data_IF_267980234086
#
_entry.id   IF_267980234086
#
_cell.length_a   1.000
_cell.length_b   1.000
_cell.length_c   1.000
_cell.angle_alpha   90.00
_cell.angle_beta   90.00
_cell.angle_gamma   90.00
#
_symmetry.space_group_name_H-M   'P 1'
#
loop_
_entity.id
_entity.type
_entity.pdbx_description
1 polymer ?
#
# COMPACT_ATOMS: atom_id res chain seq x y z
N UNK A 1 38.02 -16.93 7.69
CA UNK A 1 37.32 -17.02 9.19
C UNK A 1 35.97 -16.10 8.80
N UNK A 2 36.64 -14.46 8.54
CA UNK A 2 35.64 -13.38 8.06
C UNK A 2 34.18 -13.45 7.07
N UNK A 3 34.22 -14.44 6.42
CA UNK A 3 33.88 -14.86 4.83
C UNK A 3 32.33 -15.92 6.12
N UNK A 4 32.87 -16.84 6.83
CA UNK A 4 31.73 -17.64 7.55
C UNK A 4 30.74 -17.19 8.45
N UNK A 5 31.38 -15.95 9.10
CA UNK A 5 30.47 -15.25 9.94
C UNK A 5 29.65 -14.26 9.43
N UNK A 6 29.99 -14.17 8.36
CA UNK A 6 29.44 -13.27 7.23
C UNK A 6 28.19 -14.03 6.62
N UNK A 7 28.22 -15.29 6.33
CA UNK A 7 27.03 -15.66 5.86
C UNK A 7 26.32 -16.19 6.81
N UNK A 8 26.95 -16.46 8.16
CA UNK A 8 26.02 -17.12 9.43
C UNK A 8 25.36 -15.68 9.83
N UNK A 9 25.87 -14.56 9.61
CA UNK A 9 24.83 -13.09 10.17
C UNK A 9 23.70 -13.17 8.86
N UNK A 10 23.90 -13.39 8.11
CA UNK A 10 22.91 -13.15 6.64
C UNK A 10 22.19 -14.52 6.53
N UNK A 11 22.66 -15.66 7.28
CA UNK A 11 21.60 -16.62 7.03
C UNK A 11 20.51 -16.56 8.75
N UNK A 12 21.78 -16.00 9.52
CA UNK A 12 20.59 -16.13 11.08
C UNK A 12 19.43 -14.68 10.38
N UNK A 13 19.80 -13.45 10.03
CA UNK A 13 19.01 -12.69 9.71
C UNK A 13 17.36 -13.12 8.56
N UNK A 14 18.27 -14.00 7.61
CA UNK A 14 17.10 -14.35 6.55
C UNK A 14 16.49 -15.45 7.48
N UNK A 15 16.68 -16.55 8.31
CA UNK A 15 16.68 -17.18 9.48
C UNK A 15 15.27 -16.40 10.10
N UNK A 16 15.86 -15.46 10.83
CA UNK A 16 14.66 -14.79 11.63
C UNK A 16 13.66 -13.59 10.94
N UNK A 17 14.04 -13.15 9.89
CA UNK A 17 12.67 -12.56 8.89
C UNK A 17 11.69 -14.40 8.56
N UNK A 18 12.04 -15.59 7.89
CA UNK A 18 11.54 -16.17 7.48
C UNK A 18 10.85 -17.06 8.65
N UNK A 19 11.46 -16.91 9.95
CA UNK A 19 11.10 -17.93 10.81
C UNK A 19 9.81 -17.85 11.53
N UNK A 20 9.87 -16.54 11.24
CA UNK A 20 7.99 -16.40 11.68
C UNK A 20 7.04 -16.86 11.33
N UNK A 21 7.46 -16.84 9.37
CA UNK A 21 6.76 -17.41 8.54
C UNK A 21 6.84 -18.83 8.54
N UNK A 22 7.97 -19.40 8.59
CA UNK A 22 8.26 -21.05 8.83
C UNK A 22 8.12 -21.65 10.12
N UNK A 23 7.58 -21.09 11.02
CA UNK A 23 6.93 -21.34 12.62
C UNK A 23 5.84 -21.02 12.34
N UNK A 24 5.15 -20.62 11.36
CA UNK A 24 3.30 -20.46 11.23
C UNK A 24 3.15 -21.83 10.58
N UNK A 25 2.15 -23.03 11.79
CA UNK A 25 1.75 -23.47 11.36
C UNK A 25 1.19 -24.33 9.96
N UNK A 26 1.56 -24.75 8.83
CA UNK A 26 0.84 -25.51 7.33
C UNK A 26 -0.04 -26.52 7.84
N UNK A 27 -1.09 -26.22 7.17
CA UNK A 27 -2.05 -27.21 7.36
C UNK A 27 -2.58 -27.88 5.83
N UNK A 28 -2.86 -28.55 5.64
CA UNK A 28 -3.45 -29.22 4.06
C UNK A 28 -5.11 -29.68 4.20
N UNK A 29 -5.91 -28.85 3.42
CA UNK A 29 -7.66 -29.61 3.56
C UNK A 29 -8.27 -28.77 4.43
N UNK A 30 -7.90 -27.84 4.98
CA UNK A 30 -8.20 -27.59 6.24
C UNK A 30 -9.04 -25.95 5.53
N UNK A 31 -10.50 -25.92 6.49
CA UNK A 31 -11.20 -24.62 6.60
C UNK A 31 -10.48 -23.75 7.40
N UNK A 32 -10.21 -22.25 7.20
CA UNK A 32 -9.74 -21.42 7.42
C UNK A 32 -10.33 -20.48 9.38
N UNK A 33 -11.47 -21.48 9.16
CA UNK A 33 -12.13 -21.13 10.76
C UNK A 33 -11.39 -21.94 11.97
N UNK A 34 -11.40 -23.20 11.28
CA UNK A 34 -10.88 -24.38 12.37
C UNK A 34 -9.22 -24.25 12.70
N UNK A 35 -8.51 -23.71 12.00
CA UNK A 35 -7.04 -23.36 12.23
C UNK A 35 -6.80 -22.19 12.94
N UNK A 36 -5.72 -22.18 14.02
CA UNK A 36 -5.27 -21.06 14.68
C UNK A 36 -4.58 -19.94 13.20
N UNK A 37 -4.91 -18.44 14.40
CA UNK A 37 -3.96 -17.49 13.69
C UNK A 37 -2.78 -17.60 13.75
N UNK A 38 -2.40 -16.62 12.69
CA UNK A 38 -0.95 -16.95 11.62
C UNK A 38 -0.73 -17.99 11.68
N UNK A 39 -1.55 -19.10 10.55
CA UNK A 39 -1.11 -20.17 10.18
C UNK A 39 -1.21 -20.27 8.44
N UNK A 40 -0.52 -21.03 7.87
CA UNK A 40 -0.74 -21.12 5.92
C UNK A 40 -1.87 -22.60 5.70
N UNK A 41 -2.82 -22.59 4.96
CA UNK A 41 -3.30 -23.36 4.75
C UNK A 41 -2.86 -23.48 3.24
N UNK A 42 -2.73 -24.55 2.92
CA UNK A 42 -2.44 -25.21 1.41
C UNK A 42 -3.73 -26.09 0.73
N UNK A 43 -4.48 -25.57 -0.33
CA UNK A 43 -5.53 -26.22 -0.37
C UNK A 43 -6.62 -25.65 0.40
N UNK A 44 -7.37 -24.79 0.90
CA UNK A 44 -8.00 -24.44 1.76
C UNK A 44 -9.35 -24.69 1.17
N UNK A 45 -9.99 -25.72 2.04
CA UNK A 45 -11.14 -26.32 1.69
C UNK A 45 -12.34 -25.56 2.77
N UNK A 46 -13.17 -25.04 1.51
CA UNK A 46 -14.61 -24.13 1.47
C UNK A 46 -15.99 -25.04 1.03
N UNK A 47 -16.97 -25.45 2.06
CA UNK A 47 -17.99 -26.44 2.30
C UNK A 47 -18.73 -26.16 0.56
N UNK A 48 -18.88 -24.58 0.34
CA UNK A 48 -19.86 -24.50 -0.60
C UNK A 48 -18.92 -23.22 -1.71
N UNK A 49 -17.35 -23.14 -1.77
CA UNK A 49 -16.91 -22.28 -2.32
C UNK A 49 -15.67 -23.29 -3.89
N UNK A 50 -15.49 -22.74 -4.62
CA UNK A 50 -14.91 -23.46 -5.58
C UNK A 50 -13.89 -22.04 -5.58
N UNK A 51 -12.41 -21.86 -5.10
CA UNK A 51 -11.69 -21.15 -5.20
C UNK A 51 -11.07 -21.13 -6.81
N UNK A 52 -10.62 -20.08 -7.22
CA UNK A 52 -9.92 -19.79 -8.50
C UNK A 52 -8.12 -20.09 -8.32
N UNK A 53 -7.62 -19.69 -9.04
CA UNK A 53 -6.02 -19.46 -9.10
C UNK A 53 -5.63 -19.52 -7.78
N UNK A 54 -5.05 -18.60 -6.88
CA UNK A 54 -3.88 -18.73 -5.73
C UNK A 54 -4.74 -18.80 -4.60
N UNK A 55 -5.91 -18.39 -4.40
CA UNK A 55 -7.09 -18.60 -3.68
C UNK A 55 -6.98 -20.05 -2.99
N UNK A 56 -7.29 -21.27 -4.02
CA UNK A 56 -7.28 -22.37 -3.68
C UNK A 56 -6.21 -23.21 -3.92
N UNK A 57 -5.14 -22.42 -3.64
CA UNK A 57 -3.92 -23.02 -3.67
C UNK A 57 -3.24 -22.87 -2.41
N UNK A 58 -3.09 -21.32 -1.79
CA UNK A 58 -2.56 -21.25 -0.61
C UNK A 58 -3.51 -19.99 0.10
N UNK A 59 -4.09 -19.80 1.27
CA UNK A 59 -4.73 -18.80 2.08
C UNK A 59 -3.55 -18.96 3.34
N UNK A 60 -3.83 -17.87 3.93
CA UNK A 60 -2.90 -17.11 5.31
C UNK A 60 -4.04 -16.70 6.55
N UNK A 61 -4.37 -17.41 7.66
CA UNK A 61 -5.27 -17.06 8.52
C UNK A 61 -4.43 -15.60 9.02
N UNK A 62 -4.45 -14.33 9.20
CA UNK A 62 -4.02 -13.58 9.81
C UNK A 62 -4.21 -13.40 11.46
N UNK A 63 -3.56 -12.88 12.34
CA UNK A 63 -3.29 -12.23 13.28
C UNK A 63 -4.11 -10.78 14.18
N UNK A 64 -4.40 -10.50 15.01
CA UNK A 64 -4.58 -9.28 15.30
C UNK A 64 -3.61 -8.63 15.40
N UNK A 65 -3.14 -7.86 14.57
CA UNK A 65 -2.07 -6.81 14.58
C UNK A 65 -2.16 -6.20 15.43
N UNK A 66 -0.70 -6.40 16.29
CA UNK A 66 -0.64 -5.23 17.22
C UNK A 66 -0.71 -3.64 16.84
N UNK A 67 -1.88 -2.44 17.22
CA UNK A 67 -1.63 -1.10 17.09
C UNK A 67 -0.57 -0.58 18.13
N UNK A 68 1.01 -0.58 17.11
CA UNK A 68 1.67 0.15 18.10
C UNK A 68 1.90 1.67 17.09
N UNK A 69 1.69 2.40 18.38
CA UNK A 69 1.64 4.07 17.56
C UNK A 69 2.44 4.45 17.16
N UNK A 70 2.86 5.40 15.81
CA UNK A 70 3.53 5.79 15.34
C UNK A 70 4.21 6.75 16.10
N UNK A 71 6.24 5.97 16.41
CA UNK A 71 7.19 7.19 16.85
C UNK A 71 8.09 7.63 15.46
N UNK A 72 7.85 8.73 15.28
CA UNK A 72 9.32 9.29 14.47
C UNK A 72 10.10 9.63 15.14
N UNK A 73 10.11 9.60 16.36
CA UNK A 73 12.02 10.42 17.12
C UNK A 73 12.92 8.92 16.55
N UNK A 74 12.70 7.76 16.97
CA UNK A 74 13.49 6.34 16.43
C UNK A 74 13.66 6.77 15.44
N UNK A 75 13.09 7.10 14.00
CA UNK A 75 13.03 7.09 13.02
C UNK A 75 13.87 8.31 12.36
N UNK A 76 14.18 9.38 13.10
CA UNK A 76 14.69 10.58 13.11
C UNK A 76 15.89 10.74 13.89
N UNK A 77 16.33 9.96 14.63
CA UNK A 77 17.88 9.73 15.25
C UNK A 77 18.04 7.95 14.82
N UNK A 78 17.78 7.46 14.20
CA UNK A 78 18.56 7.01 13.29
C UNK A 78 19.22 7.79 11.65
N UNK A 79 18.45 8.43 11.00
CA UNK A 79 19.04 8.93 10.17
C UNK A 79 19.80 10.33 10.44
N UNK A 80 19.68 10.73 11.79
CA UNK A 80 20.51 11.46 12.22
C UNK A 80 22.05 10.73 12.74
N UNK A 81 21.97 9.46 12.73
CA UNK A 81 23.35 8.48 12.71
C UNK A 81 23.70 8.21 11.46
N UNK A 82 23.03 8.53 10.69
CA UNK A 82 23.32 7.68 9.01
C UNK A 82 24.36 9.24 8.80
N UNK A 83 23.88 10.42 9.19
CA UNK A 83 24.35 11.78 8.72
C UNK A 83 25.91 12.04 9.32
N UNK A 84 25.84 11.43 11.14
CA UNK A 84 27.42 11.63 11.63
C UNK A 84 28.11 10.66 11.20
N UNK A 85 28.08 9.54 10.64
CA UNK A 85 29.01 8.48 10.10
C UNK A 85 28.94 8.75 8.43
N UNK A 86 29.16 9.67 7.59
CA UNK A 86 29.23 9.72 6.19
C UNK A 86 29.83 8.94 5.26
N UNK A 87 30.71 8.26 5.76
CA UNK A 87 31.70 7.46 5.13
C UNK A 87 32.31 6.81 5.85
N UNK A 88 32.93 5.09 5.46
CA UNK A 88 33.83 4.59 6.00
C UNK A 88 35.16 5.35 6.16
N UNK A 89 35.63 4.98 7.07
CA UNK A 89 37.07 5.06 8.01
C UNK A 89 38.35 5.22 6.64
N UNK A 90 38.33 6.15 6.49
CA UNK A 90 39.42 6.08 4.82
C UNK A 90 40.33 5.15 5.34
N UNK A 91 40.74 4.77 3.99
CA UNK A 91 41.24 3.01 3.92
C UNK A 91 42.62 3.04 3.22
N UNK A 92 43.60 3.28 4.03
CA UNK A 92 44.85 2.74 3.87
C UNK A 92 44.64 1.33 3.63
N UNK A 93 44.38 0.95 2.38
CA UNK A 93 44.88 -0.42 2.16
C UNK A 93 44.05 -2.16 2.86
N UNK A 94 43.75 -2.62 1.75
CA UNK A 94 42.81 -3.99 2.22
C UNK A 94 41.78 -4.47 3.12
N UNK A 95 41.39 -3.52 4.22
CA UNK A 95 40.27 -3.66 5.00
C UNK A 95 38.98 -2.66 4.60
N UNK A 96 38.86 -2.47 3.41
CA UNK A 96 37.29 -1.93 3.10
C UNK A 96 36.26 -2.33 3.46
N UNK A 97 36.04 -3.39 3.85
CA UNK A 97 34.34 -4.24 4.80
C UNK A 97 34.99 -4.50 5.77
N UNK A 98 34.99 -3.46 6.70
CA UNK A 98 35.58 -3.39 8.25
C UNK A 98 34.22 -4.01 8.94
N UNK A 99 34.50 -3.73 10.44
CA UNK A 99 33.20 -4.11 11.01
C UNK A 99 31.94 -2.49 11.37
N UNK A 100 32.72 -1.55 11.08
CA UNK A 100 32.03 -0.40 10.87
C UNK A 100 31.26 -0.04 9.53
N UNK A 101 31.45 -0.37 8.31
CA UNK A 101 30.70 -0.33 7.46
C UNK A 101 29.40 -1.67 7.30
N UNK A 102 29.42 -2.52 7.91
CA UNK A 102 28.58 -3.47 7.92
C UNK A 102 27.47 -2.71 9.05
N UNK A 103 28.06 -2.11 10.00
CA UNK A 103 26.83 -1.71 11.44
C UNK A 103 25.97 -0.69 10.58
N UNK A 104 26.86 0.16 9.61
CA UNK A 104 25.88 0.93 8.61
C UNK A 104 25.22 0.61 8.03
N UNK A 105 25.67 -0.43 6.97
CA UNK A 105 24.13 -1.07 6.35
C UNK A 105 23.17 -1.54 7.33
N UNK A 106 23.37 -2.29 8.19
CA UNK A 106 22.25 -2.56 8.93
C UNK A 106 21.49 -1.08 9.89
N UNK A 107 22.13 -0.07 10.10
CA UNK A 107 21.57 0.77 10.10
C UNK A 107 20.64 1.63 8.76
N UNK A 108 20.95 1.59 7.54
CA UNK A 108 20.46 2.14 6.54
C UNK A 108 19.21 1.18 6.26
N UNK A 109 19.27 -0.34 6.41
CA UNK A 109 17.99 -1.12 6.26
C UNK A 109 17.34 -1.35 7.18
N UNK A 110 17.82 -1.10 7.85
CA UNK A 110 16.29 -0.39 9.48
C UNK A 110 15.60 0.45 8.94
N UNK A 111 16.54 1.97 8.78
CA UNK A 111 16.05 2.53 8.26
C UNK A 111 14.36 2.42 6.83
N UNK A 112 15.22 1.92 5.95
CA UNK A 112 14.22 1.47 5.22
C UNK A 112 13.29 0.22 4.96
N UNK A 113 13.41 -0.38 6.27
CA UNK A 113 12.77 -1.25 6.71
C UNK A 113 11.39 -0.20 7.81
N UNK A 114 11.75 0.86 8.35
CA UNK A 114 10.90 1.53 9.19
C UNK A 114 10.22 2.67 8.28
N UNK A 115 10.55 3.20 7.35
CA UNK A 115 10.18 3.64 6.07
C UNK A 115 8.89 2.65 5.28
N UNK A 116 9.36 2.23 5.19
CA UNK A 116 8.20 0.98 4.30
C UNK A 116 7.10 0.47 5.25
N UNK A 117 7.67 0.51 6.69
CA UNK A 117 5.99 0.25 7.51
C UNK A 117 5.28 1.45 7.48
N UNK A 118 5.54 2.49 7.19
CA UNK A 118 5.20 3.82 7.00
C UNK A 118 3.47 3.61 6.26
N UNK A 119 3.38 2.78 5.47
CA UNK A 119 2.92 2.42 4.41
C UNK A 119 1.84 1.66 5.05
N UNK A 120 1.48 0.78 5.90
CA UNK A 120 0.42 0.10 6.76
C UNK A 120 -0.74 1.11 7.04
N UNK A 121 -1.77 -0.14 6.77
CA UNK A 121 -3.27 0.71 6.91
C UNK A 121 -3.17 1.98 8.42
N UNK A 122 -2.57 1.33 9.76
CA UNK A 122 -2.94 1.98 11.16
C UNK A 122 -1.86 3.55 10.88
N UNK A 123 -0.26 3.46 10.24
CA UNK A 123 0.48 4.62 10.33
C UNK A 123 0.07 5.82 9.79
N UNK A 124 -0.23 5.12 8.22
CA UNK A 124 -0.64 6.34 7.12
C UNK A 124 -2.02 6.64 7.82
N UNK A 125 -3.02 6.03 8.50
CA UNK A 125 -4.16 7.22 8.46
C UNK A 125 -3.44 8.14 9.29
N UNK A 126 -2.62 7.50 11.02
CA UNK A 126 -1.81 8.49 11.76
C UNK A 126 -1.07 10.09 11.35
N UNK A 127 -0.56 9.38 10.26
CA UNK A 127 0.38 10.51 9.23
C UNK A 127 -0.89 11.64 8.91
N UNK A 128 -1.93 11.09 7.96
CA UNK A 128 -2.99 11.28 7.06
C UNK A 128 -3.79 12.23 8.08
N UNK A 129 -4.28 12.22 9.44
CA UNK A 129 -4.57 12.72 10.24
C UNK A 129 -3.96 13.99 11.18
N UNK A 130 -2.87 13.63 11.05
CA UNK A 130 -1.60 14.82 12.31
C UNK A 130 -1.09 15.41 11.10
N UNK A 131 -0.88 16.43 10.48
CA UNK A 131 -0.41 17.64 10.20
C UNK A 131 1.37 17.41 11.16
N UNK A 132 1.40 17.15 12.25
CA UNK A 132 2.60 17.41 12.49
C UNK A 132 3.35 16.41 12.42
N UNK A 133 2.87 15.02 11.80
CA UNK A 133 3.86 13.85 11.34
C UNK A 133 4.07 14.16 10.30
N UNK A 134 3.45 14.86 9.26
CA UNK A 134 3.62 15.28 7.32
C UNK A 134 4.84 16.23 7.59
N UNK A 135 4.69 17.58 8.87
CA UNK A 135 5.52 18.15 8.57
C UNK A 135 7.22 17.64 8.95
N UNK A 136 7.13 16.43 10.04
CA UNK A 136 8.29 16.05 10.37
C UNK A 136 8.83 14.77 9.57
N UNK A 137 7.86 14.42 8.56
CA UNK A 137 8.34 13.40 7.56
C UNK A 137 9.04 14.17 6.10
N UNK A 138 8.47 15.14 6.39
CA UNK A 138 8.79 16.47 5.09
C UNK A 138 10.32 16.82 5.48
N UNK A 139 10.80 16.80 6.84
CA UNK A 139 12.24 16.86 7.32
C UNK A 139 13.14 16.08 7.22
N UNK A 140 12.48 15.18 7.78
CA UNK A 140 13.49 13.83 7.52
C UNK A 140 13.65 12.97 6.09
N UNK A 141 13.03 13.59 5.14
CA UNK A 141 12.96 13.80 3.39
C UNK A 141 14.00 14.73 3.02
N UNK A 142 13.93 16.13 3.60
CA UNK A 142 14.71 16.73 3.53
C UNK A 142 16.36 16.41 3.85
N UNK A 143 16.81 15.71 4.96
CA UNK A 143 17.61 15.31 5.45
C UNK A 143 18.57 14.22 4.93
N UNK A 144 17.55 13.27 4.51
CA UNK A 144 17.67 12.30 3.33
C UNK A 144 18.46 12.59 2.39
N UNK A 145 17.68 13.32 1.52
CA UNK A 145 18.12 13.91 0.38
C UNK A 145 19.84 14.93 0.60
N UNK A 146 19.53 15.70 1.71
CA UNK A 146 21.15 15.97 1.82
C UNK A 146 22.40 15.27 1.67
N UNK A 147 21.77 13.97 2.86
CA UNK A 147 23.12 12.93 2.68
C UNK A 147 23.49 12.08 1.09
N UNK A 148 22.12 12.27 0.21
CA UNK A 148 22.29 11.17 -0.64
C UNK A 148 22.93 12.47 -1.38
N UNK A 149 23.16 13.68 -1.52
CA UNK A 149 23.18 14.53 -2.61
C UNK A 149 25.54 14.50 -2.04
N UNK A 150 25.44 14.78 -0.95
CA UNK A 150 26.81 14.82 -0.26
C UNK A 150 27.30 13.56 -0.41
N UNK A 151 27.01 11.94 -0.36
CA UNK A 151 27.64 10.94 -0.49
C UNK A 151 28.09 10.48 -2.31
N UNK A 152 26.43 11.31 -2.89
CA UNK A 152 27.06 10.64 -4.77
C UNK A 152 28.28 11.69 -5.32
N UNK A 153 28.36 12.89 -4.47
CA UNK A 153 29.11 14.48 -4.90
C UNK A 153 30.58 13.34 -4.55
N UNK A 154 30.66 12.84 -3.41
CA UNK A 154 32.02 12.09 -2.63
C UNK A 154 32.45 10.92 -3.35
N UNK A 155 31.50 10.29 -3.97
CA UNK A 155 31.63 9.23 -4.40
C UNK A 155 32.46 9.70 -6.31
N UNK A 156 31.96 10.08 -6.57
CA UNK A 156 32.31 10.91 -7.81
C UNK A 156 33.78 11.33 -7.85
N UNK A 157 33.92 12.21 -6.64
CA UNK A 157 35.28 12.84 -6.51
C UNK A 157 36.56 11.92 -5.85
N UNK A 158 35.67 10.61 -5.71
CA UNK A 158 37.26 9.86 -4.70
C UNK A 158 36.90 7.90 -5.76
N UNK A 159 36.09 8.17 -6.88
CA UNK A 159 36.18 7.09 -7.32
C UNK A 159 37.35 6.31 -8.15
N UNK A 160 37.90 7.22 -8.43
CA UNK A 160 39.12 6.52 -8.79
C UNK A 160 40.24 6.02 -8.08
N UNK A 161 40.23 6.26 -6.97
CA UNK A 161 41.29 5.74 -5.86
C UNK A 161 40.48 4.96 -4.74
N UNK A 162 39.55 4.25 -5.47
CA UNK A 162 38.63 3.12 -4.76
C UNK A 162 38.88 1.34 -5.29
N UNK A 163 39.13 0.46 -4.59
CA UNK A 163 38.70 -0.52 -5.89
C UNK A 163 37.44 -0.76 -5.83
N UNK A 164 36.98 -1.65 -7.44
CA UNK A 164 35.79 -1.52 -7.94
C UNK A 164 34.47 -2.18 -6.56
N UNK A 165 34.94 -2.97 -5.93
CA UNK A 165 34.20 -3.26 -4.63
C UNK A 165 33.56 -2.55 -3.78
N UNK A 166 34.55 -1.64 -3.50
CA UNK A 166 34.14 -0.12 -2.98
C UNK A 166 32.96 0.69 -3.32
N UNK A 167 33.21 0.83 -4.62
CA UNK A 167 32.39 1.81 -5.49
C UNK A 167 31.00 0.97 -5.24
N UNK A 168 30.79 -0.10 -5.37
CA UNK A 168 29.58 -0.94 -5.85
C UNK A 168 28.90 -0.46 -4.32
N UNK A 169 29.42 -1.23 -3.71
CA UNK A 169 29.10 -1.45 -1.88
C UNK A 169 28.66 0.42 -1.05
N UNK A 170 29.16 1.27 -1.60
CA UNK A 170 28.56 2.48 -1.62
C UNK A 170 27.73 3.20 -2.47
N UNK A 171 27.68 2.91 -3.99
CA UNK A 171 26.76 2.96 -4.76
C UNK A 171 25.28 2.11 -4.10
N UNK A 172 25.08 1.02 -3.67
CA UNK A 172 24.07 0.18 -3.38
C UNK A 172 23.57 0.79 -2.04
N UNK A 173 24.57 1.41 -0.85
CA UNK A 173 24.07 2.16 0.21
C UNK A 173 23.27 3.18 -0.32
N UNK A 174 23.95 4.10 -1.48
CA UNK A 174 23.48 5.41 -1.62
C UNK A 174 21.69 4.91 -2.31
N UNK A 175 21.77 3.92 -3.33
CA UNK A 175 20.71 3.45 -3.80
C UNK A 175 19.48 2.73 -2.92
N UNK A 176 19.72 2.41 -1.63
CA UNK A 176 19.09 2.44 -0.24
C UNK A 176 18.43 3.39 -0.09
N UNK A 177 19.19 4.41 0.17
CA UNK A 177 18.83 5.96 0.70
C UNK A 177 17.58 6.87 -0.07
N UNK A 178 18.34 6.34 -1.65
CA UNK A 178 17.28 6.78 -2.88
C UNK A 178 16.05 5.81 -2.25
N UNK A 179 15.84 5.05 -2.16
CA UNK A 179 14.55 3.94 -1.68
C UNK A 179 13.70 4.66 -0.45
N UNK A 180 14.91 5.22 0.02
CA UNK A 180 13.78 5.87 1.89
C UNK A 180 13.25 6.88 1.55
N UNK A 181 14.03 7.50 0.67
CA UNK A 181 13.39 9.00 0.29
C UNK A 181 12.15 8.66 -0.53
N UNK A 182 12.44 8.01 -1.80
CA UNK A 182 11.06 8.03 -2.74
C UNK A 182 10.31 7.77 -1.59
N UNK A 183 10.23 5.99 -0.48
CA UNK A 183 9.06 6.12 0.36
C UNK A 183 8.47 6.98 1.02
N UNK A 184 9.40 8.21 1.73
CA UNK A 184 8.72 8.96 2.48
C UNK A 184 8.34 10.08 1.35
N UNK A 185 8.75 10.19 0.55
CA UNK A 185 7.93 12.07 -0.78
C UNK A 185 6.92 11.03 -1.08
N UNK A 186 7.47 9.85 -2.39
CA UNK A 186 6.41 9.51 -3.22
C UNK A 186 5.43 9.13 -3.11
N UNK A 187 5.90 7.34 -1.89
CA UNK A 187 4.62 6.78 -1.66
C UNK A 187 3.74 7.25 -0.20
N UNK A 188 4.36 8.06 0.60
CA UNK A 188 3.49 9.11 1.29
C UNK A 188 2.60 9.92 1.47
N UNK A 189 3.60 11.02 1.21
CA UNK A 189 3.83 12.76 1.18
C UNK A 189 2.86 12.84 0.17
N UNK A 190 3.45 12.32 -1.13
CA UNK A 190 2.64 12.87 -2.35
C UNK A 190 1.63 12.15 -2.12
N UNK A 191 0.90 11.16 -1.93
CA UNK A 191 -0.37 9.89 -1.45
C UNK A 191 -1.29 10.82 -0.38
N UNK A 192 -0.94 11.87 0.54
CA UNK A 192 -1.86 12.68 1.05
C UNK A 192 -3.08 13.07 0.65
N UNK A 193 -2.53 14.28 -0.17
CA UNK A 193 -3.04 15.07 -0.79
C UNK A 193 -4.62 14.46 -2.01
N UNK A 194 -3.50 13.44 -2.51
CA UNK A 194 -4.34 12.33 -3.57
C UNK A 194 -5.34 11.73 -2.86
N UNK A 195 -5.63 11.28 -1.57
CA UNK A 195 -6.43 10.11 -0.92
C UNK A 195 -6.82 11.46 -0.36
N UNK A 196 -6.90 12.52 -0.09
CA UNK A 196 -8.14 13.46 0.58
C UNK A 196 -8.66 14.58 -0.67
N UNK A 197 -8.38 14.08 -1.84
CA UNK A 197 -8.82 14.83 -3.39
C UNK A 197 -10.32 13.64 -3.42
N UNK A 198 -10.28 12.37 -2.90
CA UNK A 198 -11.05 11.52 -3.45
C UNK A 198 -12.61 11.55 -2.59
N UNK A 199 -11.95 12.43 -1.32
CA UNK A 199 -13.75 12.78 -0.92
C UNK A 199 -14.02 13.90 -1.53
N UNK A 200 -15.79 14.10 -1.53
CA UNK A 200 -16.17 15.28 -1.66
C UNK A 200 -16.04 16.54 -0.33
N UNK A 201 -15.94 15.60 0.43
CA UNK A 201 -15.60 17.08 1.51
C UNK A 201 -14.25 16.00 2.52
N UNK A 202 -13.27 16.98 2.26
CA UNK A 202 -12.06 16.46 3.03
C UNK A 202 -11.67 16.79 4.27
N UNK A 203 -12.74 17.56 4.99
CA UNK A 203 -12.36 17.75 6.44
C UNK A 203 -13.05 17.29 7.28
N UNK A 204 -13.99 16.57 6.52
CA UNK A 204 -15.02 15.29 7.54
C UNK A 204 -14.73 14.08 6.89
N UNK A 205 -12.94 13.86 6.80
CA UNK A 205 -12.98 12.20 6.88
C UNK A 205 -12.53 11.68 7.45
N UNK A 206 -13.53 11.63 8.50
CA UNK A 206 -13.57 11.10 9.80
C UNK A 206 -13.65 9.34 9.70
N UNK A 207 -12.47 8.53 10.01
CA UNK A 207 -12.43 7.47 10.09
C UNK A 207 -11.71 6.50 9.63
N UNK A 208 -10.95 5.53 10.00
CA UNK A 208 -9.95 4.30 9.63
C UNK A 208 -10.65 3.96 8.31
N UNK A 209 -11.96 3.18 8.31
CA UNK A 209 -12.29 2.52 7.58
C UNK A 209 -12.74 3.61 5.69
N UNK A 210 -13.19 4.78 6.10
CA UNK A 210 -13.13 4.91 5.06
C UNK A 210 -11.86 5.71 4.15
N UNK A 211 -10.34 5.66 4.90
CA UNK A 211 -9.15 6.32 5.09
C UNK A 211 -8.89 5.18 4.56
N UNK A 212 -8.97 4.01 4.60
CA UNK A 212 -8.78 2.77 3.78
C UNK A 212 -8.88 2.83 2.74
N UNK A 213 -10.71 2.43 2.19
CA UNK A 213 -11.33 2.89 1.04
C UNK A 213 -10.67 3.48 -0.16
N UNK A 214 -10.53 5.17 0.51
CA UNK A 214 -9.75 6.01 -0.78
C UNK A 214 -8.43 5.67 -0.71
N UNK A 215 -7.63 5.32 0.20
CA UNK A 215 -6.32 5.30 -0.02
C UNK A 215 -5.91 3.44 -1.08
N UNK A 216 -7.05 2.33 -0.72
CA UNK A 216 -6.85 1.96 -1.63
C UNK A 216 -7.62 1.77 -3.27
N UNK A 217 -8.58 2.80 -3.32
CA UNK A 217 -8.79 3.23 -4.98
C UNK A 217 -7.47 4.32 -5.41
N UNK A 218 -6.77 4.90 -4.63
CA UNK A 218 -5.52 5.90 -4.72
C UNK A 218 -4.36 4.97 -5.38
N UNK A 219 -4.33 4.05 -4.52
CA UNK A 219 -2.77 3.07 -4.73
C UNK A 219 -3.62 2.61 -6.69
N UNK A 220 -4.45 1.62 -7.06
CA UNK A 220 -4.93 1.36 -8.28
C UNK A 220 -4.45 2.37 -9.23
N UNK A 221 -5.17 3.55 -8.75
CA UNK A 221 -5.21 4.68 -9.61
C UNK A 221 -4.02 5.00 -9.86
N UNK A 222 -3.06 5.35 -8.94
CA UNK A 222 -1.74 5.37 -9.26
C UNK A 222 -0.73 4.19 -10.44
N UNK A 223 -1.40 3.02 -9.78
CA UNK A 223 -0.68 2.10 -11.29
C UNK A 223 -1.16 2.22 -12.81
N UNK A 224 -2.51 2.59 -12.48
CA UNK A 224 -3.36 2.91 -13.61
C UNK A 224 -2.36 4.26 -14.84
N UNK A 225 -2.10 5.44 -13.80
CA UNK A 225 -1.36 6.46 -14.26
C UNK A 225 0.05 5.87 -14.57
N UNK A 226 0.43 5.03 -14.55
CA UNK A 226 1.59 4.62 -14.90
C UNK A 226 1.29 4.27 -16.89
N UNK A 227 0.20 3.65 -17.00
CA UNK A 227 -0.09 3.04 -18.01
C UNK A 227 -0.86 4.41 -19.12
N UNK A 228 -0.41 4.05 -20.40
CA UNK A 228 -1.20 4.73 -21.35
C UNK A 228 -1.70 4.35 -22.20
N UNK A 229 -3.27 4.82 -21.68
CA UNK A 229 -4.23 3.61 -22.10
C UNK A 229 -4.81 5.08 -23.17
N UNK A 230 -4.76 5.22 -24.11
CA UNK A 230 -6.19 5.79 -25.40
C UNK A 230 -6.30 5.38 -26.56
N UNK A 231 -6.86 6.13 -27.46
CA UNK A 231 -7.70 5.40 -28.86
C UNK A 231 -9.27 4.72 -28.54
N UNK A 232 -9.30 3.26 -28.72
CA UNK A 232 -10.69 2.75 -28.29
C UNK A 232 -10.77 1.91 -27.00
N UNK A 233 -9.62 1.41 -26.65
CA UNK A 233 -9.14 1.10 -25.46
C UNK A 233 -9.63 1.93 -24.41
N UNK A 234 -10.19 1.79 -23.46
CA UNK A 234 -11.20 1.82 -22.28
C UNK A 234 -10.06 2.04 -21.10
N UNK A 235 -9.99 3.28 -19.85
CA UNK A 235 -9.22 2.63 -18.61
C UNK A 235 -10.33 2.77 -17.89
N UNK A 236 -10.59 1.61 -16.70
CA UNK A 236 -11.41 1.93 -15.83
C UNK A 236 -10.91 1.57 -14.00
N UNK A 237 -11.66 1.49 -13.35
CA UNK A 237 -11.96 0.84 -12.11
C UNK A 237 -13.66 0.48 -11.75
N UNK A 238 -13.36 -0.72 -11.36
CA UNK A 238 -14.62 -1.35 -10.12
C UNK A 238 -13.99 -1.75 -8.95
N UNK A 239 -15.11 -0.57 -8.03
CA UNK A 239 -15.51 -0.48 -7.12
C UNK A 239 -16.36 -2.15 -6.35
N UNK A 240 -15.77 -2.80 -5.71
CA UNK A 240 -16.67 -3.96 -4.89
C UNK A 240 -17.05 -3.72 -3.25
N UNK A 241 -18.39 -3.70 -3.30
CA UNK A 241 -18.47 -3.41 -1.63
C UNK A 241 -19.46 -4.50 -1.31
N UNK A 242 -19.44 -5.42 -0.45
CA UNK A 242 -19.69 -6.51 0.45
C UNK A 242 -19.90 -5.92 1.27
N UNK A 243 -21.58 -5.61 1.94
CA UNK A 243 -22.05 -5.70 3.15
C UNK A 243 -23.56 -6.62 3.93
N UNK A 244 -23.52 -6.43 4.84
CA UNK A 244 -24.43 -6.81 5.41
C UNK A 244 -25.81 -6.80 4.80
N UNK A 245 -27.12 -7.24 4.99
CA UNK A 245 -28.28 -7.00 4.90
C UNK A 245 -28.23 -5.81 5.38
N UNK A 246 -28.15 -5.92 6.63
CA UNK A 246 -29.04 -4.34 7.68
C UNK A 246 -28.47 -3.31 7.01
N UNK A 247 -26.92 -3.31 7.19
CA UNK A 247 -26.22 -1.86 6.25
C UNK A 247 -26.90 -1.57 5.12
N UNK A 248 -26.84 -2.51 4.26
CA UNK A 248 -27.18 -1.84 2.70
C UNK A 248 -28.72 -1.49 2.93
N UNK A 249 -30.10 -2.22 3.81
CA UNK A 249 -30.96 -1.60 3.96
C UNK A 249 -30.44 0.15 4.08
N UNK A 250 -29.96 -0.16 5.47
CA UNK A 250 -29.79 1.50 6.13
C UNK A 250 -29.08 2.50 4.68
N UNK A 251 -27.85 2.10 4.02
CA UNK A 251 -27.61 2.73 2.41
C UNK A 251 -28.93 3.41 1.60
N UNK A 252 -29.84 2.26 1.64
CA UNK A 252 -31.33 2.48 0.64
C UNK A 252 -31.61 3.54 1.32
N UNK A 253 -32.23 3.60 2.12
CA UNK A 253 -32.63 4.47 3.63
C UNK A 253 -32.20 5.89 3.03
N UNK A 254 -30.42 5.90 3.15
CA UNK A 254 -29.97 7.44 3.17
C UNK A 254 -30.58 7.60 1.77
N UNK A 255 -29.85 6.90 0.91
CA UNK A 255 -30.26 7.44 -0.89
C UNK A 255 -31.62 7.76 -1.02
N UNK A 256 -32.80 7.52 -0.07
CA UNK A 256 -33.95 8.09 0.11
C UNK A 256 -34.00 9.08 0.40
N UNK A 257 -33.61 9.38 1.57
CA UNK A 257 -33.59 10.22 1.99
C UNK A 257 -33.18 11.35 1.78
N UNK A 258 -31.81 11.19 0.68
CA UNK A 258 -31.21 12.43 -0.30
C UNK A 258 -31.56 12.82 -1.70
N UNK A 259 -32.56 12.11 -1.65
CA UNK A 259 -33.76 12.04 -3.14
C UNK A 259 -32.79 11.41 -3.99
N UNK A 260 -31.64 10.70 -3.86
CA UNK A 260 -31.19 9.73 -4.99
C UNK A 260 -31.82 8.69 -5.61
N UNK A 261 -32.69 8.09 -5.33
CA UNK A 261 -33.67 6.86 -5.59
C UNK A 261 -33.52 6.65 -7.19
N UNK A 262 -33.67 7.74 -7.96
CA UNK A 262 -33.78 7.60 -9.45
C UNK A 262 -32.55 7.61 -10.35
N UNK A 263 -31.80 8.25 -9.58
CA UNK A 263 -29.94 7.95 -9.81
C UNK A 263 -29.65 6.69 -9.86
N UNK A 264 -29.85 6.05 -8.28
CA UNK A 264 -29.38 4.49 -8.47
C UNK A 264 -30.38 4.08 -9.23
N UNK A 265 -31.63 3.76 -9.21
CA UNK A 265 -32.37 2.98 -10.66
C UNK A 265 -31.91 3.25 -12.02
N UNK A 266 -31.55 4.08 -12.26
CA UNK A 266 -30.89 4.99 -14.05
C UNK A 266 -29.48 4.06 -13.99
N UNK A 267 -28.79 3.91 -12.91
CA UNK A 267 -27.26 3.61 -12.58
C UNK A 267 -27.33 1.85 -13.02
N UNK A 268 -28.37 1.49 -11.62
CA UNK A 268 -29.01 0.01 -12.05
C UNK A 268 -29.63 -0.56 -13.22
N UNK A 269 -29.98 0.25 -13.84
CA UNK A 269 -30.55 -0.39 -14.96
C UNK A 269 -29.44 -0.88 -16.68
N UNK A 270 -28.47 0.20 -16.11
CA UNK A 270 -27.51 0.28 -17.22
C UNK A 270 -26.80 -1.51 -17.51
N UNK A 271 -26.17 -1.10 -19.14
CA UNK A 271 -25.32 -2.45 -19.34
C UNK A 271 -24.39 -2.48 -18.20
N UNK A 272 -23.88 -4.27 -18.18
CA UNK A 272 -22.65 -4.49 -16.99
C UNK A 272 -21.32 -3.63 -17.95
N UNK A 273 -20.62 -2.99 -16.93
CA UNK A 273 -19.46 -2.95 -17.33
C UNK A 273 -19.49 -0.89 -18.20
N UNK A 274 -20.66 -0.37 -17.83
CA UNK A 274 -20.56 0.91 -18.44
C UNK A 274 -19.87 1.63 -17.14
N UNK A 275 -19.83 2.79 -17.80
CA UNK A 275 -19.26 4.11 -16.73
C UNK A 275 -20.47 4.65 -16.22
N UNK A 276 -20.24 5.20 -14.53
CA UNK A 276 -21.68 5.34 -13.78
C UNK A 276 -22.34 4.22 -12.99
N UNK A 277 -22.55 2.53 -14.11
CA UNK A 277 -23.13 1.57 -14.22
C UNK A 277 -22.82 1.09 -12.18
N UNK A 278 -24.00 0.45 -12.19
CA UNK A 278 -24.10 0.20 -10.64
C UNK A 278 -24.54 -1.31 -10.74
N UNK A 279 -23.93 -2.47 -10.37
CA UNK A 279 -24.75 -3.65 -10.02
C UNK A 279 -24.75 -4.20 -8.89
N UNK A 280 -26.31 -4.12 -8.19
CA UNK A 280 -26.35 -4.84 -7.04
C UNK A 280 -27.03 -6.27 -7.14
N UNK A 281 -26.19 -7.01 -5.85
CA UNK A 281 -26.49 -8.42 -6.11
C UNK A 281 -27.06 -8.91 -4.26
N UNK A 282 -27.52 -9.83 -4.36
CA UNK A 282 -28.14 -10.30 -3.08
C UNK A 282 -27.47 -11.77 -3.24
N UNK A 283 -26.81 -12.44 -1.94
CA UNK A 283 -26.35 -13.60 -1.90
C UNK A 283 -26.50 -13.98 -0.88
N UNK A 284 -26.96 -15.39 -0.66
CA UNK A 284 -27.51 -15.92 0.67
C UNK A 284 -26.98 -17.67 0.49
N UNK A 285 -26.42 -18.16 1.15
CA UNK A 285 -25.48 -19.15 1.29
C UNK A 285 -26.45 -20.00 2.65
N UNK A 286 -26.88 -21.55 2.07
CA UNK A 286 -27.67 -22.57 3.06
C UNK A 286 -27.57 -21.92 4.34
N UNK A 287 -27.82 -21.34 5.64
CA UNK A 287 -27.57 -21.27 7.11
C UNK A 287 -26.65 -20.23 7.30
N UNK A 288 -26.17 -19.25 6.49
CA UNK A 288 -25.63 -17.90 6.57
C UNK A 288 -26.71 -16.97 6.73
N UNK A 289 -26.21 -15.19 6.86
CA UNK A 289 -26.57 -14.38 7.31
C UNK A 289 -26.95 -13.70 5.34
N UNK A 290 -27.47 -13.04 4.83
CA UNK A 290 -27.54 -12.96 3.83
C UNK A 290 -26.90 -11.48 3.51
N UNK A 291 -26.00 -11.39 2.22
CA UNK A 291 -24.61 -10.71 2.10
C UNK A 291 -25.30 -9.90 0.66
N UNK A 292 -24.90 -8.37 0.40
CA UNK A 292 -25.37 -7.84 -0.46
C UNK A 292 -24.00 -7.43 -0.83
N UNK A 293 -23.59 -7.32 -2.08
CA UNK A 293 -22.54 -6.89 -3.04
C UNK A 293 -23.10 -5.81 -3.81
N UNK A 294 -22.19 -4.40 -3.50
CA UNK A 294 -22.86 -3.32 -4.72
C UNK A 294 -21.21 -3.20 -5.54
N UNK A 295 -21.59 -3.15 -6.72
CA UNK A 295 -20.62 -2.88 -7.83
C UNK A 295 -20.68 -1.26 -8.50
N UNK A 296 -20.09 -0.57 -8.59
CA UNK A 296 -19.84 1.12 -9.08
C UNK A 296 -18.30 0.52 -10.50
N UNK A 297 -18.85 0.98 -11.58
CA UNK A 297 -17.67 0.70 -12.75
C UNK A 297 -17.89 2.65 -12.77
N UNK A 298 -16.27 2.55 -13.02
CA UNK A 298 -15.54 4.11 -13.50
C UNK A 298 -14.40 3.87 -14.61
N UNK A 299 -15.42 4.34 -15.63
CA UNK A 299 -13.76 4.49 -17.12
C UNK A 299 -14.15 5.10 -18.09
N UNK A 300 -13.74 5.44 -18.50
CA UNK A 300 -12.94 6.51 -19.69
C UNK A 300 -12.41 5.81 -20.77
N UNK A 301 -12.59 6.04 -22.14
CA UNK A 301 -12.01 6.36 -23.29
C UNK A 301 -11.91 7.41 -23.69
N UNK A 302 -10.48 7.89 -24.68
CA UNK A 302 -10.21 8.70 -24.91
C UNK A 302 -9.56 8.81 -26.02
N UNK A 303 -9.75 9.53 -27.74
CA UNK A 303 -9.03 8.76 -28.58
C UNK A 303 -7.94 9.58 -28.77
N UNK A 304 -7.79 11.12 -27.77
CA UNK A 304 -6.58 11.61 -28.10
C UNK A 304 -6.81 12.56 -26.73
N UNK A 305 -5.20 12.48 -25.62
CA UNK A 305 -4.90 12.86 -24.69
C UNK A 305 -3.71 12.83 -24.15
N UNK A 306 -3.72 12.94 -22.65
CA UNK A 306 -2.04 13.11 -22.16
C UNK A 306 -1.90 12.28 -21.25
N UNK A 307 -0.64 11.62 -20.63
CA UNK A 307 -0.94 10.74 -19.51
C UNK A 307 -1.25 11.32 -18.10
N UNK A 308 -1.74 10.77 -17.79
CA UNK A 308 -2.93 10.77 -16.10
C UNK A 308 -4.39 11.64 -16.64
N UNK A 309 -4.59 11.65 -17.68
CA UNK A 309 -5.68 12.41 -18.59
C UNK A 309 -6.68 11.39 -17.96
N UNK A 310 -6.95 9.82 -18.02
CA UNK A 310 -8.07 9.18 -17.52
C UNK A 310 -7.85 8.55 -15.85
N UNK A 311 -7.07 9.16 -15.30
CA UNK A 311 -6.73 8.81 -14.13
C UNK A 311 -7.65 10.08 -13.65
N UNK A 312 -7.10 11.14 -13.76
CA UNK A 312 -7.91 12.91 -13.68
C UNK A 312 -8.97 12.76 -13.58
N UNK A 313 -9.75 12.31 -14.62
CA UNK A 313 -11.36 12.15 -15.10
C UNK A 313 -11.84 10.92 -14.10
N UNK A 314 -11.64 10.05 -13.90
CA UNK A 314 -11.67 8.43 -12.65
C UNK A 314 -12.01 9.66 -11.07
N UNK A 315 -11.06 9.78 -11.09
CA UNK A 315 -10.70 10.74 -9.65
C UNK A 315 -11.94 11.91 -9.84
N UNK A 316 -12.37 12.56 -10.26
CA UNK A 316 -13.41 13.77 -10.32
C UNK A 316 -14.73 12.93 -10.37
N UNK A 317 -15.13 11.71 -11.32
CA UNK A 317 -16.20 10.70 -10.78
C UNK A 317 -16.33 10.64 -9.77
N UNK A 318 -15.31 10.23 -9.02
CA UNK A 318 -15.48 9.37 -7.90
C UNK A 318 -15.69 10.09 -6.68
N UNK A 319 -15.14 11.49 -6.81
CA UNK A 319 -15.65 12.50 -5.78
C UNK A 319 -16.53 13.41 -5.87
N UNK A 320 -17.06 13.40 -6.99
CA UNK A 320 -18.74 13.57 -7.02
C UNK A 320 -19.95 12.92 -7.48
N UNK A 321 -19.71 11.81 -7.24
CA UNK A 321 -20.60 10.76 -7.31
C UNK A 321 -21.21 10.71 -6.04
N UNK A 322 -22.32 11.36 -5.35
CA UNK A 322 -23.22 11.20 -4.30
C UNK A 322 -23.78 10.04 -4.01
N UNK A 323 -23.47 8.99 -4.83
CA UNK A 323 -23.87 7.76 -4.03
C UNK A 323 -22.79 6.49 -3.14
N UNK A 324 -21.57 7.10 -4.29
CA UNK A 324 -20.42 6.29 -3.83
C UNK A 324 -19.74 6.61 -2.70
N UNK A 325 -20.41 8.07 -2.05
CA UNK A 325 -19.46 9.13 -1.19
C UNK A 325 -20.50 8.62 -0.05
N UNK A 326 -21.58 8.55 -0.31
CA UNK A 326 -22.72 7.86 0.62
C UNK A 326 -22.40 6.14 1.38
N UNK A 327 -21.35 5.76 0.49
CA UNK A 327 -21.75 4.42 0.58
C UNK A 327 -20.15 4.25 1.54
N UNK A 328 -19.05 4.29 0.91
CA UNK A 328 -18.02 4.72 1.65
C UNK A 328 -17.83 4.41 3.16
N UNK A 329 -18.96 5.19 3.74
CA UNK A 329 -18.69 5.34 5.20
C UNK A 329 -19.30 3.93 6.06
N UNK A 330 -20.33 3.26 5.65
CA UNK A 330 -20.36 1.88 6.12
C UNK A 330 -19.52 1.28 6.01
N UNK A 331 -20.27 0.31 7.10
CA UNK A 331 -19.33 -1.10 7.21
C UNK A 331 -19.56 -2.31 6.10
N UNK A 332 -18.68 -2.50 6.08
CA UNK A 332 -18.27 -3.33 4.77
C UNK A 332 -17.58 -4.67 5.07
N UNK A 333 -17.80 -5.76 4.94
CA UNK A 333 -17.16 -7.04 5.12
C UNK A 333 -15.91 -7.25 4.55
N UNK A 334 -16.02 -6.80 3.46
CA UNK A 334 -14.84 -6.88 2.27
C UNK A 334 -15.02 -5.30 1.09
N UNK A 335 -13.91 -4.61 0.72
CA UNK A 335 -14.14 -4.05 -0.03
C UNK A 335 -12.56 -4.41 -1.26
N UNK A 336 -12.94 -4.37 -2.45
CA UNK A 336 -11.79 -4.73 -3.43
C UNK A 336 -11.99 -3.58 -4.47
N UNK A 337 -11.07 -3.31 -5.10
CA UNK A 337 -11.14 -2.03 -6.66
C UNK A 337 -9.78 -3.39 -7.42
N UNK A 338 -10.48 -3.12 -8.27
CA UNK A 338 -10.47 -3.74 -9.72
C UNK A 338 -9.71 -3.09 -10.56
N UNK A 339 -8.98 -2.38 -11.11
CA UNK A 339 -8.50 -1.36 -12.81
C UNK A 339 -8.69 -2.98 -13.55
N UNK A 340 -9.33 -2.42 -14.39
CA UNK A 340 -9.44 -3.09 -15.58
C UNK A 340 -9.54 -1.85 -16.97
N UNK A 341 -8.81 -2.94 -18.56
CA UNK A 341 -8.80 -2.16 -19.44
C UNK A 341 -9.58 -2.72 -20.21
N UNK A 342 -10.47 -2.19 -20.36
CA UNK A 342 -11.56 -2.72 -21.76
C UNK A 342 -11.41 -2.47 -23.26
#
# INVERSE_FOLDING_TARGET
MKSLNIMICFLKQIYRHCLFYLQADIYFGKNLSSIPKHSFVLFPFHFSLLSCGLTGIVAFKRGKEKIDRLDLSLFEDRVRQIKENPYPSRVENDSFLDKSFFQENRLVSSVLKAARELKTENRFYEILIKPMFQDKLLEIGEHISNIIQSQEKWLTENMGDLIPEAVDAIAERITRLKDIAWCISSEILNNIPKVKELSSNPDELLGRGVIKVFRQINAVMNSLDRLEVRGRDSAGISLMFILKKEGFEEFENRIASADLRDHLNERTTKDILLNMGITISETKEENEKPIVTVTLTYKVAVEIGSLGDNVKFLRRQIKEDAIVQMLIPFTHEYFTVLSHTR
#
